data_IF_760165304340
#
_entry.id   IF_760165304340
#
_cell.length_a   1.000
_cell.length_b   1.000
_cell.length_c   1.000
_cell.angle_alpha   90.00
_cell.angle_beta   90.00
_cell.angle_gamma   90.00
#
_symmetry.space_group_name_H-M   'P 1'
#
loop_
_entity.id
_entity.type
_entity.pdbx_description
1 polymer ?
#
# COMPACT_ATOMS: atom_id res chain seq x y z
N UNK A 1 -11.19 1.71 -85.78
CA UNK A 1 -12.21 2.21 -85.41
C UNK A 1 -11.86 2.96 -83.89
N UNK A 2 -11.60 4.23 -83.72
CA UNK A 2 -10.78 5.03 -82.43
C UNK A 2 -12.42 5.82 -81.63
N UNK A 3 -12.82 5.22 -80.48
CA UNK A 3 -13.32 6.19 -79.40
C UNK A 3 -12.44 6.37 -78.27
N UNK A 4 -11.08 7.25 -78.22
CA UNK A 4 -11.61 8.39 -77.62
C UNK A 4 -11.85 9.11 -75.85
N UNK A 5 -11.47 8.96 -74.99
CA UNK A 5 -11.04 9.89 -74.18
C UNK A 5 -10.00 9.96 -72.97
N UNK A 6 -9.38 11.30 -73.02
CA UNK A 6 -8.90 12.10 -71.90
C UNK A 6 -9.87 12.63 -71.11
N UNK A 7 -9.63 12.15 -69.84
CA UNK A 7 -9.90 13.21 -68.40
C UNK A 7 -9.20 13.13 -67.71
N UNK A 8 -8.11 13.56 -67.43
CA UNK A 8 -7.36 14.10 -66.03
C UNK A 8 -8.45 15.20 -65.53
N UNK A 9 -8.60 15.17 -64.32
CA UNK A 9 -7.99 16.50 -63.11
C UNK A 9 -7.96 16.00 -61.78
N UNK A 10 -7.26 16.85 -60.56
CA UNK A 10 -7.28 17.23 -59.71
C UNK A 10 -7.26 16.26 -58.42
N UNK A 11 -6.16 15.75 -57.94
CA UNK A 11 -6.02 16.20 -56.49
C UNK A 11 -6.22 17.39 -55.84
N UNK A 12 -6.89 17.94 -54.91
CA UNK A 12 -6.29 17.77 -53.53
C UNK A 12 -6.87 17.47 -52.37
N UNK A 13 -6.32 17.01 -51.05
CA UNK A 13 -6.10 17.19 -49.59
C UNK A 13 -7.51 17.36 -48.81
N UNK A 14 -7.78 16.67 -47.80
CA UNK A 14 -8.48 17.05 -46.62
C UNK A 14 -7.93 15.94 -45.49
N UNK A 15 -7.21 16.55 -44.76
CA UNK A 15 -6.84 15.99 -43.19
C UNK A 15 -8.07 15.73 -42.03
N UNK A 16 -8.34 14.64 -41.55
CA UNK A 16 -8.87 14.77 -40.62
C UNK A 16 -7.87 13.42 -39.83
N UNK A 17 -7.26 14.38 -38.68
CA UNK A 17 -6.56 13.95 -37.84
C UNK A 17 -7.68 13.96 -36.82
N UNK A 18 -8.06 12.81 -36.30
CA UNK A 18 -8.84 12.25 -34.89
C UNK A 18 -7.80 11.92 -34.22
N UNK A 19 -7.99 12.98 -32.98
CA UNK A 19 -7.52 12.94 -31.66
C UNK A 19 -6.67 11.93 -30.51
N UNK A 20 -5.69 11.99 -30.61
CA UNK A 20 -4.36 11.85 -29.37
C UNK A 20 -6.01 12.85 -27.94
N UNK A 21 -6.29 11.39 -27.46
CA UNK A 21 -6.82 11.35 -25.99
C UNK A 21 -5.55 11.28 -25.06
N UNK A 22 -4.61 12.00 -25.52
CA UNK A 22 -4.21 12.37 -24.26
C UNK A 22 -4.80 12.31 -22.71
N UNK A 23 -5.07 11.14 -22.08
CA UNK A 23 -5.31 11.08 -20.63
C UNK A 23 -4.06 11.63 -20.22
N UNK A 24 -4.35 12.77 -19.86
CA UNK A 24 -3.87 13.10 -18.71
C UNK A 24 -3.98 12.29 -17.33
N UNK A 25 -3.21 11.64 -17.33
CA UNK A 25 -2.80 10.67 -16.19
C UNK A 25 -2.25 12.28 -14.84
N UNK A 26 -3.43 13.01 -14.24
CA UNK A 26 -2.53 13.19 -12.97
C UNK A 26 -2.09 12.70 -12.39
N UNK A 27 -0.67 12.60 -12.23
CA UNK A 27 -0.25 11.94 -11.64
C UNK A 27 -0.35 12.62 -10.31
N UNK A 28 -1.45 11.92 -9.51
CA UNK A 28 -1.47 12.34 -7.88
C UNK A 28 -0.41 11.70 -7.36
N UNK A 29 0.52 13.06 -7.36
CA UNK A 29 1.94 13.51 -6.83
C UNK A 29 1.36 13.58 -5.32
N UNK A 30 1.14 12.04 -4.58
CA UNK A 30 0.67 12.47 -3.16
C UNK A 30 1.69 13.04 -2.92
N UNK A 31 1.81 14.50 -2.36
CA UNK A 31 2.56 14.69 -1.20
C UNK A 31 2.82 14.81 0.24
N UNK A 32 2.39 13.60 0.20
CA UNK A 32 2.00 12.94 1.73
C UNK A 32 2.80 12.55 2.10
N UNK A 33 3.87 12.70 3.03
CA UNK A 33 5.03 12.60 3.66
C UNK A 33 4.77 10.88 3.92
N UNK A 34 6.03 10.02 4.26
CA UNK A 34 5.98 8.83 4.32
C UNK A 34 5.47 8.96 5.71
N UNK A 35 4.78 7.25 5.72
CA UNK A 35 4.34 7.19 7.21
C UNK A 35 5.41 6.76 7.91
N UNK A 36 5.08 7.03 9.63
CA UNK A 36 6.61 7.00 10.40
C UNK A 36 6.51 5.21 10.46
N UNK A 37 5.11 4.74 10.24
CA UNK A 37 5.21 3.35 10.86
C UNK A 37 4.34 2.72 9.99
N UNK A 38 4.20 1.87 9.33
CA UNK A 38 3.62 1.01 7.93
C UNK A 38 3.67 -0.30 8.73
N UNK A 39 2.35 -0.93 8.92
CA UNK A 39 1.60 -1.93 8.75
C UNK A 39 0.63 -2.75 7.87
N UNK A 40 1.41 -3.74 7.12
CA UNK A 40 0.31 -4.68 6.12
C UNK A 40 0.52 -5.84 6.24
N UNK A 41 -1.17 -6.52 6.38
CA UNK A 41 -1.38 -7.98 6.47
C UNK A 41 -1.74 -8.60 5.08
N UNK A 42 -1.27 -8.79 3.98
CA UNK A 42 -1.81 -9.53 3.41
C UNK A 42 -2.75 -10.19 3.15
N UNK A 43 -3.45 -11.13 2.18
CA UNK A 43 -4.37 -12.08 2.22
C UNK A 43 -3.89 -13.32 2.41
N UNK A 44 -4.22 -14.61 3.08
CA UNK A 44 -4.19 -15.95 3.13
C UNK A 44 -5.38 -16.49 2.78
N UNK A 45 -4.71 -17.81 2.39
CA UNK A 45 -5.57 -18.60 2.06
C UNK A 45 -7.09 -19.10 3.17
N UNK A 46 -6.59 -18.51 4.31
CA UNK A 46 -7.57 -19.21 5.31
C UNK A 46 -8.47 -17.54 5.66
N UNK A 47 -9.08 -17.71 7.07
CA UNK A 47 -9.90 -16.69 7.54
C UNK A 47 -8.66 -15.45 8.08
N UNK A 48 -7.63 -15.59 7.95
CA UNK A 48 -6.25 -14.28 8.00
C UNK A 48 -7.03 -13.05 8.32
N UNK A 49 -6.97 -12.07 9.04
CA UNK A 49 -7.38 -10.77 9.14
C UNK A 49 -6.06 -9.83 7.88
N UNK A 50 -7.07 -9.24 7.28
CA UNK A 50 -6.04 -8.48 6.22
C UNK A 50 -6.41 -7.02 6.12
N UNK A 51 -5.67 -6.16 6.21
CA UNK A 51 -5.51 -4.65 6.60
C UNK A 51 -4.08 -4.19 6.04
N UNK A 52 -4.61 -2.61 6.21
CA UNK A 52 -2.97 -1.84 6.11
C UNK A 52 -3.19 -0.45 6.77
N UNK A 53 -2.13 -0.55 7.97
CA UNK A 53 -2.04 0.85 9.28
C UNK A 53 -1.00 1.39 8.73
N UNK A 54 -1.28 2.50 8.34
CA UNK A 54 -0.30 3.80 8.01
C UNK A 54 0.10 4.92 8.96
N UNK A 55 1.07 5.32 10.15
CA UNK A 55 0.52 5.96 11.23
C UNK A 55 2.00 7.31 10.88
N UNK A 56 1.38 8.29 10.55
CA UNK A 56 1.83 9.49 10.58
C UNK A 56 1.78 10.11 11.71
N UNK A 57 2.35 11.52 11.73
CA UNK A 57 2.93 12.39 12.84
C UNK A 57 1.83 12.76 13.73
N UNK A 58 0.70 12.79 12.97
CA UNK A 58 -0.65 13.51 13.59
C UNK A 58 -2.16 12.44 12.69
N UNK A 59 -1.83 12.00 12.09
CA UNK A 59 -2.96 10.89 11.56
C UNK A 59 -2.49 9.31 11.56
N UNK A 60 -3.68 8.70 11.47
CA UNK A 60 -3.51 7.29 11.21
C UNK A 60 -4.71 7.03 10.14
N UNK A 61 -4.48 6.07 9.39
CA UNK A 61 -5.10 5.77 7.95
C UNK A 61 -4.77 3.91 8.56
N UNK A 62 -6.29 3.78 8.33
CA UNK A 62 -6.17 1.96 8.40
C UNK A 62 -7.37 1.89 6.86
N UNK A 63 -6.86 0.73 6.18
CA UNK A 63 -7.69 0.24 5.51
C UNK A 63 -8.09 -1.23 5.93
N UNK A 64 -9.34 -1.61 6.30
CA UNK A 64 -9.41 -3.18 6.17
C UNK A 64 -10.01 -3.93 4.89
N UNK A 65 -9.46 -4.98 4.89
CA UNK A 65 -9.51 -5.75 3.51
C UNK A 65 -10.23 -6.66 3.73
N UNK A 66 -9.91 -7.58 4.52
CA UNK A 66 -11.38 -9.22 4.62
C UNK A 66 -10.51 -9.97 5.78
N UNK A 67 -11.76 -10.31 6.44
CA UNK A 67 -11.67 -10.86 7.36
C UNK A 67 -11.45 -9.69 9.21
N UNK A 68 -12.02 -8.97 8.75
CA UNK A 68 -12.00 -7.76 9.56
C UNK A 68 -13.17 -6.77 10.12
N UNK A 69 -13.52 -6.60 10.97
CA UNK A 69 -14.97 -5.66 11.39
C UNK A 69 -15.09 -4.96 10.81
N UNK A 70 -14.24 -3.53 9.96
CA UNK A 70 -14.88 -2.56 9.67
C UNK A 70 -13.83 -2.73 8.33
N UNK A 71 -14.21 -2.74 7.18
CA UNK A 71 -13.78 -3.03 5.80
C UNK A 71 -13.77 -1.32 5.20
N UNK A 72 -12.79 -1.31 4.43
CA UNK A 72 -12.46 0.37 3.63
C UNK A 72 -11.65 0.81 4.54
N UNK A 73 -11.29 2.24 4.05
CA UNK A 73 -11.12 2.95 4.59
C UNK A 73 -11.11 4.09 5.50
N UNK A 74 -10.33 4.40 6.67
CA UNK A 74 -11.04 4.87 7.67
C UNK A 74 -9.89 6.01 7.59
N UNK A 75 -9.75 7.01 8.63
CA UNK A 75 -8.77 8.49 8.84
C UNK A 75 -8.57 9.13 9.91
N UNK A 76 -8.35 8.54 11.03
CA UNK A 76 -8.41 9.51 12.12
C UNK A 76 -7.57 10.49 12.50
N UNK A 77 -7.35 11.34 13.41
CA UNK A 77 -5.98 11.93 14.16
C UNK A 77 -5.64 10.94 15.22
N UNK A 78 -4.20 11.01 15.01
CA UNK A 78 -3.55 10.26 16.54
C UNK A 78 -2.86 11.51 17.02
N UNK A 79 -2.70 11.00 18.63
CA UNK A 79 -2.21 12.08 19.96
C UNK A 79 -0.93 11.76 19.50
N UNK A 80 0.17 12.69 19.20
CA UNK A 80 1.77 12.44 19.30
C UNK A 80 2.33 11.66 20.53
N UNK A 81 1.64 11.56 21.59
CA UNK A 81 2.14 10.24 22.73
C UNK A 81 1.74 8.76 22.14
N UNK A 82 0.61 8.49 21.90
CA UNK A 82 0.21 7.56 20.91
C UNK A 82 1.63 6.97 19.76
N UNK A 83 1.86 7.82 19.69
CA UNK A 83 3.00 7.40 17.98
C UNK A 83 4.16 7.88 18.65
N UNK A 84 4.50 8.72 19.75
CA UNK A 84 5.61 8.31 20.46
C UNK A 84 5.91 7.07 21.05
N UNK A 85 4.82 6.71 21.72
CA UNK A 85 4.87 4.97 22.08
C UNK A 85 5.20 4.14 21.19
N UNK A 86 4.29 3.55 20.57
CA UNK A 86 4.55 3.10 19.10
C UNK A 86 6.30 3.24 18.64
N UNK A 87 7.01 4.11 18.49
CA UNK A 87 7.82 4.29 18.21
C UNK A 87 9.53 3.73 19.15
N UNK A 88 8.47 4.19 20.85
CA UNK A 88 9.22 3.52 21.60
C UNK A 88 9.37 1.77 21.59
N UNK A 89 8.46 1.29 21.23
CA UNK A 89 8.47 -0.05 21.06
C UNK A 89 9.43 -0.38 19.52
N UNK A 90 9.06 0.15 18.53
CA UNK A 90 10.30 0.15 17.24
C UNK A 90 11.60 -0.20 18.07
N UNK A 91 11.64 0.93 18.78
CA UNK A 91 13.23 1.08 18.66
C UNK A 91 13.33 0.32 20.39
N UNK A 92 12.87 0.02 21.36
CA UNK A 92 13.21 -1.12 22.17
C UNK A 92 14.01 -2.53 21.91
N UNK A 93 12.63 -2.90 21.03
CA UNK A 93 12.54 -4.11 20.10
C UNK A 93 14.01 -4.06 19.30
N UNK A 94 14.65 -2.89 18.54
CA UNK A 94 15.92 -3.37 17.82
C UNK A 94 15.41 -3.62 16.51
N UNK A 95 14.24 -2.95 15.89
CA UNK A 95 13.68 -3.18 15.02
C UNK A 95 14.47 -2.84 13.57
N UNK A 96 14.93 -1.91 13.67
CA UNK A 96 16.56 -1.60 13.07
C UNK A 96 17.80 -2.66 12.62
N UNK A 97 17.62 -3.54 13.24
CA UNK A 97 18.86 -4.78 13.25
C UNK A 97 18.04 -5.63 12.96
N UNK A 98 17.25 -6.23 13.08
CA UNK A 98 16.37 -6.77 11.90
C UNK A 98 16.60 -7.49 10.90
N UNK A 99 16.59 -8.65 10.26
CA UNK A 99 17.19 -9.22 9.11
C UNK A 99 15.97 -8.44 8.15
N UNK A 100 15.67 -8.24 6.87
CA UNK A 100 14.67 -7.47 6.16
C UNK A 100 13.45 -9.03 5.95
N UNK A 101 14.20 -9.62 5.90
CA UNK A 101 12.89 -11.02 5.35
C UNK A 101 13.04 -12.49 6.13
N UNK A 102 12.40 -12.91 7.07
CA UNK A 102 11.61 -13.92 7.98
C UNK A 102 10.34 -14.70 6.93
N UNK A 103 10.82 -15.40 5.96
CA UNK A 103 10.10 -16.06 5.30
C UNK A 103 10.05 -17.65 5.05
N UNK A 104 8.79 -18.69 4.74
CA UNK A 104 9.09 -19.68 4.45
C UNK A 104 8.58 -19.62 3.06
N UNK A 105 8.95 -21.32 2.54
CA UNK A 105 8.20 -21.64 1.01
C UNK A 105 7.14 -21.40 0.93
N UNK A 106 5.98 -21.42 2.57
CA UNK A 106 4.49 -22.03 2.60
C UNK A 106 3.60 -20.58 2.02
N UNK A 107 3.33 -20.99 0.83
CA UNK A 107 2.15 -20.12 0.57
C UNK A 107 0.88 -19.82 1.25
N UNK A 108 0.63 -20.60 1.92
CA UNK A 108 -0.72 -20.54 2.50
C UNK A 108 -0.90 -19.57 3.93
N UNK A 109 0.85 -18.91 4.24
CA UNK A 109 1.23 -18.65 5.57
C UNK A 109 0.59 -16.94 5.03
N UNK A 110 0.48 -15.88 6.32
CA UNK A 110 0.14 -14.53 5.77
C UNK A 110 1.45 -13.80 5.46
N UNK A 111 1.77 -13.16 4.28
CA UNK A 111 2.61 -12.31 4.58
C UNK A 111 2.51 -10.85 5.30
N UNK A 112 3.37 -10.94 6.18
CA UNK A 112 3.04 -9.46 6.68
C UNK A 112 4.53 -8.70 6.77
N UNK A 113 3.84 -7.37 6.57
CA UNK A 113 4.88 -6.41 6.33
C UNK A 113 5.15 -5.09 7.63
N UNK A 114 5.88 -4.68 8.06
CA UNK A 114 5.84 -3.47 8.82
C UNK A 114 7.43 -2.70 8.80
N UNK A 115 6.94 -1.38 8.09
CA UNK A 115 7.92 -0.34 8.01
C UNK A 115 8.40 0.56 9.23
N UNK A 116 9.86 0.88 9.53
CA UNK A 116 10.01 2.08 9.88
C UNK A 116 11.02 2.58 9.81
N UNK A 117 11.23 3.85 9.58
CA UNK A 117 12.27 4.83 9.75
C UNK A 117 12.80 4.18 8.21
N UNK A 118 12.52 4.16 7.24
CA UNK A 118 13.19 3.52 5.89
C UNK A 118 13.23 1.86 5.93
N UNK A 119 13.46 1.54 7.14
CA UNK A 119 13.51 -0.10 7.02
C UNK A 119 12.33 -0.72 6.62
N UNK A 120 12.06 -1.86 5.88
CA UNK A 120 11.04 -3.02 6.00
C UNK A 120 11.25 -4.10 6.54
N UNK A 121 10.40 -4.99 7.50
CA UNK A 121 10.71 -6.51 7.69
C UNK A 121 9.64 -7.02 7.01
N UNK A 122 9.79 -7.93 6.10
CA UNK A 122 8.72 -8.89 5.62
C UNK A 122 9.03 -9.87 5.61
N UNK A 123 7.55 -10.65 6.74
CA UNK A 123 7.80 -11.99 7.62
C UNK A 123 6.03 -12.94 7.70
N UNK A 124 6.59 -14.27 7.80
CA UNK A 124 5.63 -14.87 8.33
C UNK A 124 5.63 -15.16 10.42
N UNK A 125 4.61 -15.13 10.54
CA UNK A 125 4.57 -15.09 11.96
C UNK A 125 5.54 -16.46 12.38
N UNK A 126 5.16 -17.78 12.12
CA UNK A 126 6.00 -18.50 12.41
C UNK A 126 7.34 -18.22 12.51
N UNK A 127 8.23 -17.56 11.82
CA UNK A 127 9.66 -17.34 11.05
C UNK A 127 10.17 -16.25 12.17
N UNK A 128 8.96 -15.35 12.19
CA UNK A 128 9.71 -14.15 13.34
C UNK A 128 10.13 -14.14 14.54
N UNK A 129 11.42 -13.67 14.91
CA UNK A 129 11.76 -13.66 16.37
C UNK A 129 11.14 -12.91 17.38
N UNK A 130 10.90 -13.03 18.33
CA UNK A 130 10.02 -12.81 19.83
C UNK A 130 10.44 -11.32 19.37
N UNK A 131 11.45 -10.51 19.52
CA UNK A 131 11.12 -9.03 19.54
C UNK A 131 10.28 -8.37 18.73
N UNK A 132 9.93 -9.06 17.06
CA UNK A 132 9.63 -8.83 15.79
C UNK A 132 8.04 -8.94 15.66
N UNK A 133 7.83 -10.45 17.05
CA UNK A 133 6.04 -10.57 17.37
C UNK A 133 5.97 -9.48 18.49
N UNK A 134 6.37 -8.60 19.18
CA UNK A 134 5.86 -7.96 20.10
C UNK A 134 5.63 -6.79 19.03
N UNK A 135 6.58 -6.29 18.27
CA UNK A 135 5.87 -5.43 17.72
C UNK A 135 4.62 -5.47 16.99
N UNK A 136 4.38 -6.89 16.43
CA UNK A 136 3.34 -6.89 15.58
C UNK A 136 1.98 -6.85 16.52
N UNK A 137 2.03 -7.31 17.54
CA UNK A 137 1.11 -7.67 18.59
C UNK A 137 0.66 -6.06 18.86
N UNK A 138 1.74 -4.84 19.11
CA UNK A 138 1.28 -4.08 19.61
C UNK A 138 0.19 -3.08 18.37
N UNK A 139 1.38 -3.18 17.27
CA UNK A 139 0.62 -2.40 15.97
C UNK A 139 -1.34 -3.63 15.61
N UNK A 140 -1.13 -4.33 15.86
CA UNK A 140 -2.39 -5.33 15.84
C UNK A 140 -3.36 -4.44 16.69
N UNK A 141 -3.07 -4.15 17.95
CA UNK A 141 -3.54 -4.28 19.21
C UNK A 141 -4.30 -2.33 19.13
N UNK A 142 -3.02 -2.11 18.22
CA UNK A 142 -3.77 -0.25 17.91
C UNK A 142 -4.51 -0.31 16.93
N UNK A 143 -4.22 -1.19 15.63
CA UNK A 143 -5.50 -1.02 14.51
C UNK A 143 -6.83 -1.66 14.78
N UNK A 144 -6.95 -2.51 15.95
CA UNK A 144 -8.13 -2.87 16.35
C UNK A 144 -8.83 -2.26 17.18
N UNK A 145 -7.91 -0.83 17.97
CA UNK A 145 -8.62 0.09 18.34
C UNK A 145 -9.25 1.19 17.42
N UNK A 146 -8.41 1.44 16.56
CA UNK A 146 -8.88 2.35 15.29
C UNK A 146 -10.16 1.59 14.84
N UNK A 147 -10.52 -0.11 15.10
CA UNK A 147 -11.54 -0.16 13.97
C UNK A 147 -12.60 0.07 14.09
N UNK A 148 -12.31 0.17 15.92
CA UNK A 148 -13.91 0.41 16.82
C UNK A 148 -14.29 2.09 17.01
N UNK A 149 -13.44 2.86 16.95
CA UNK A 149 -13.86 4.71 15.98
C UNK A 149 -14.79 4.86 14.97
#
# INVERSE_FOLDING_TARGET
MMKNKNLTWTLPVLSILLFFGNCNQKNYSSSEKEPKIALSQERCLGNCESFKLNIYKKKVKYEGISNVEKKGFLSTSVKKITVDSLISIMTTNDFELLENEYLTNLRDLQTIKISYNGKTVTFHKREAPENLLVILESLVNYAHEIEKE
#
